data_IF_823652210126
#
_entry.id   IF_823652210126
#
_cell.length_a   1.000
_cell.length_b   1.000
_cell.length_c   1.000
_cell.angle_alpha   90.00
_cell.angle_beta   90.00
_cell.angle_gamma   90.00
#
_symmetry.space_group_name_H-M   'P 1'
#
loop_
_entity.id
_entity.type
_entity.pdbx_description
1 polymer ?
#
# COMPACT_ATOMS: atom_id res chain seq x y z
N UNK A 1 16.44 9.64 -0.64
CA UNK A 1 16.34 10.45 0.96
C UNK A 1 15.46 11.27 0.81
N UNK A 2 14.42 11.19 2.14
CA UNK A 2 13.13 11.91 1.83
C UNK A 2 13.68 13.60 1.88
N UNK A 3 13.10 14.13 1.11
CA UNK A 3 13.01 15.32 1.49
C UNK A 3 12.40 15.96 2.62
N UNK A 4 11.33 15.97 2.86
CA UNK A 4 10.23 16.46 4.24
C UNK A 4 11.24 15.85 5.34
N UNK A 5 11.80 15.23 5.71
CA UNK A 5 12.82 14.76 6.94
C UNK A 5 13.74 16.17 6.88
N UNK A 6 14.53 16.03 5.25
CA UNK A 6 15.30 17.52 5.53
C UNK A 6 15.16 18.90 5.90
N UNK A 7 14.12 19.34 5.52
CA UNK A 7 13.06 20.65 5.98
C UNK A 7 12.56 20.19 7.29
N UNK A 8 12.10 19.19 7.80
CA UNK A 8 11.90 19.23 9.28
C UNK A 8 12.98 18.79 10.15
N UNK A 9 14.29 18.44 9.80
CA UNK A 9 14.85 18.40 10.68
C UNK A 9 15.71 20.23 10.63
N UNK A 10 15.74 20.92 9.43
CA UNK A 10 15.84 22.58 9.82
C UNK A 10 14.87 23.21 10.65
N UNK A 11 13.32 23.11 10.38
CA UNK A 11 12.78 23.28 11.02
C UNK A 11 13.06 22.87 12.71
N UNK A 12 13.42 21.87 12.58
CA UNK A 12 13.21 21.74 14.47
C UNK A 12 14.81 22.17 15.12
N UNK A 13 15.61 22.40 14.29
CA UNK A 13 17.03 22.69 14.78
C UNK A 13 16.79 24.68 14.66
N UNK A 14 15.89 25.31 13.75
CA UNK A 14 15.50 26.64 13.94
C UNK A 14 14.30 26.78 15.43
N UNK A 15 13.60 26.01 15.62
CA UNK A 15 13.05 26.43 16.72
C UNK A 15 13.77 25.91 18.14
N UNK A 16 14.58 24.91 18.02
CA UNK A 16 15.56 24.90 19.26
C UNK A 16 16.13 26.48 19.22
N UNK A 17 17.49 27.01 17.94
CA UNK A 17 17.95 27.94 18.01
C UNK A 17 17.24 28.90 18.58
N UNK A 18 16.02 28.93 18.20
CA UNK A 18 15.03 30.16 18.72
C UNK A 18 14.73 30.10 20.31
N UNK A 19 14.86 29.19 20.57
CA UNK A 19 14.15 28.97 21.88
C UNK A 19 15.68 29.16 22.74
N UNK A 20 16.81 28.28 22.84
CA UNK A 20 18.15 28.98 23.02
C UNK A 20 18.62 30.04 23.08
N UNK A 21 18.21 30.76 22.25
CA UNK A 21 18.68 32.13 22.04
C UNK A 21 17.13 33.19 22.79
N UNK A 22 16.41 32.97 23.19
CA UNK A 22 15.53 33.41 24.18
C UNK A 22 15.93 33.32 26.02
N UNK A 23 16.28 32.09 25.53
CA UNK A 23 17.03 31.67 27.51
C UNK A 23 18.20 31.77 27.63
N UNK A 24 18.90 32.91 26.45
CA UNK A 24 20.01 33.23 26.42
C UNK A 24 21.52 31.76 27.00
N UNK A 25 21.17 30.69 26.35
CA UNK A 25 21.89 29.68 26.64
C UNK A 25 23.25 29.30 25.84
N UNK A 26 24.15 29.83 26.39
CA UNK A 26 25.15 29.91 25.51
C UNK A 26 25.47 28.18 24.50
N UNK A 27 24.93 27.43 24.78
CA UNK A 27 24.77 26.19 23.64
C UNK A 27 24.69 25.90 22.73
N UNK A 28 23.93 27.33 22.26
CA UNK A 28 23.87 27.68 20.80
C UNK A 28 24.56 28.14 20.09
N UNK A 29 26.06 28.44 20.30
CA UNK A 29 26.57 28.91 20.17
C UNK A 29 28.24 27.97 19.47
N UNK A 30 27.70 26.14 19.69
CA UNK A 30 28.17 24.83 19.29
C UNK A 30 27.29 24.20 18.34
N UNK A 31 25.96 24.38 18.19
CA UNK A 31 25.17 24.01 18.26
C UNK A 31 24.88 24.48 16.57
N UNK A 32 24.92 25.63 16.36
CA UNK A 32 25.07 26.25 15.11
C UNK A 32 25.88 26.03 14.07
N UNK A 33 27.29 25.79 14.40
CA UNK A 33 28.47 25.42 13.78
C UNK A 33 28.60 24.11 13.54
N UNK A 34 28.27 23.36 14.42
CA UNK A 34 27.77 21.48 14.24
C UNK A 34 27.03 21.42 13.16
N UNK A 35 26.13 22.21 13.00
CA UNK A 35 25.37 21.79 12.29
C UNK A 35 25.68 22.40 10.71
N UNK A 36 26.19 23.62 10.98
CA UNK A 36 27.15 23.91 9.76
C UNK A 36 28.63 23.15 9.34
N UNK A 37 28.84 22.36 9.82
CA UNK A 37 29.59 21.68 9.30
C UNK A 37 29.45 20.36 8.72
N UNK A 38 27.68 19.80 9.46
CA UNK A 38 27.68 18.49 9.37
C UNK A 38 26.69 18.84 7.45
N UNK A 39 26.20 20.29 7.58
CA UNK A 39 25.74 20.24 5.69
C UNK A 39 27.11 20.66 4.76
N UNK A 40 28.09 21.43 5.73
CA UNK A 40 29.41 21.24 4.52
C UNK A 40 29.74 20.13 4.06
N UNK A 41 29.78 19.50 4.90
CA UNK A 41 30.80 18.17 4.92
C UNK A 41 29.63 16.94 4.45
N UNK A 42 28.32 17.29 4.28
CA UNK A 42 27.27 16.54 2.91
C UNK A 42 27.57 17.26 1.91
N UNK A 43 27.43 18.55 1.60
CA UNK A 43 28.25 19.04 0.14
C UNK A 43 29.36 18.57 -0.49
N UNK A 44 30.38 18.66 0.20
CA UNK A 44 31.61 18.30 0.46
C UNK A 44 31.43 16.68 -0.45
N UNK A 45 30.77 16.00 0.44
CA UNK A 45 31.03 14.36 0.12
C UNK A 45 30.16 14.15 -1.18
N UNK A 46 28.91 15.08 -1.45
CA UNK A 46 28.23 15.37 -2.31
C UNK A 46 28.67 15.36 -3.98
N UNK A 47 29.98 16.34 -3.42
CA UNK A 47 30.84 17.28 -4.79
C UNK A 47 31.49 16.58 -5.32
N UNK A 48 32.44 15.98 -4.11
CA UNK A 48 33.43 14.51 -4.48
C UNK A 48 32.61 13.32 -4.97
N UNK A 49 31.92 12.61 -4.72
CA UNK A 49 31.47 11.43 -5.27
C UNK A 49 30.70 12.05 -6.97
N UNK A 50 30.85 13.13 -7.02
CA UNK A 50 30.14 13.14 -8.76
C UNK A 50 28.75 13.08 -8.53
N UNK A 51 28.07 12.66 -7.26
CA UNK A 51 26.31 12.65 -7.35
C UNK A 51 25.79 14.31 -6.83
N UNK A 52 26.47 15.12 -7.88
CA UNK A 52 25.42 16.45 -8.01
C UNK A 52 24.17 15.88 -7.86
N UNK A 53 23.48 14.72 -9.10
CA UNK A 53 21.94 14.86 -9.31
C UNK A 53 21.43 15.17 -7.90
N UNK A 54 22.15 14.02 -7.10
CA UNK A 54 21.48 14.11 -5.79
C UNK A 54 20.83 15.00 -4.86
N UNK A 55 22.04 15.99 -5.35
CA UNK A 55 22.11 17.80 -4.65
C UNK A 55 20.70 18.12 -5.29
N UNK A 56 20.54 18.43 -6.64
CA UNK A 56 19.73 19.23 -7.44
C UNK A 56 18.11 18.77 -6.85
N UNK A 57 18.11 17.47 -6.87
CA UNK A 57 16.75 17.01 -6.19
C UNK A 57 16.28 17.93 -5.67
N UNK A 58 17.26 18.25 -4.14
CA UNK A 58 16.68 19.70 -3.27
C UNK A 58 16.63 20.41 -3.70
N UNK A 59 17.34 20.88 -4.79
CA UNK A 59 16.82 22.64 -5.40
C UNK A 59 15.94 23.00 -6.11
N UNK A 60 15.59 21.39 -6.89
CA UNK A 60 14.35 21.01 -7.98
C UNK A 60 13.08 21.09 -7.05
N UNK A 61 12.42 21.75 -6.27
CA UNK A 61 11.11 21.89 -6.23
C UNK A 61 10.09 21.94 -7.08
N UNK A 62 9.62 21.58 -7.89
CA UNK A 62 8.20 21.20 -8.21
C UNK A 62 6.80 20.93 -7.67
N UNK A 63 5.85 21.58 -7.76
CA UNK A 63 4.31 21.17 -7.04
C UNK A 63 4.07 20.08 -7.72
N UNK A 64 4.01 20.15 -9.18
CA UNK A 64 3.79 19.13 -10.25
C UNK A 64 4.58 17.92 -10.51
N UNK A 65 5.50 17.64 -9.61
CA UNK A 65 6.69 16.24 -9.56
C UNK A 65 5.68 14.99 -9.19
N UNK A 66 6.08 14.42 -10.23
CA UNK A 66 5.76 12.83 -9.84
C UNK A 66 5.17 12.00 -8.86
N UNK A 67 6.08 11.99 -7.77
CA UNK A 67 6.33 11.99 -6.35
C UNK A 67 5.02 12.16 -5.40
N UNK A 68 5.31 14.39 -5.85
CA UNK A 68 4.14 14.68 -5.24
C UNK A 68 2.77 14.50 -6.05
N UNK A 69 2.27 14.17 -7.15
CA UNK A 69 1.33 13.75 -7.22
C UNK A 69 0.54 12.67 -7.37
N UNK A 70 2.17 11.58 -7.38
CA UNK A 70 1.04 10.08 -7.05
C UNK A 70 0.67 10.34 -5.27
N UNK A 71 1.20 10.84 -4.31
CA UNK A 71 1.13 11.06 -2.88
C UNK A 71 -0.33 11.65 -2.95
N UNK A 72 -0.56 12.63 -3.78
CA UNK A 72 -1.71 13.06 -3.72
C UNK A 72 -2.95 12.57 -3.69
N UNK A 73 -2.87 11.70 -4.90
CA UNK A 73 -3.46 10.20 -5.51
C UNK A 73 -4.00 9.47 -4.53
N UNK A 74 -2.66 9.02 -3.96
CA UNK A 74 -2.96 8.12 -2.94
C UNK A 74 -3.98 8.21 -2.00
N UNK A 75 -3.82 9.61 -1.74
CA UNK A 75 -4.41 10.21 -0.29
C UNK A 75 -6.10 10.25 -0.65
N UNK A 76 -6.06 10.75 -2.18
CA UNK A 76 -7.59 10.76 -2.72
C UNK A 76 -7.95 9.56 -2.53
N UNK A 77 -7.49 8.93 -2.87
CA UNK A 77 -8.03 7.30 -3.66
C UNK A 77 -7.96 6.34 -2.08
N UNK A 78 -7.18 6.30 -1.33
CA UNK A 78 -7.20 5.54 0.31
C UNK A 78 -8.45 6.87 0.93
N UNK A 79 -9.01 8.04 0.51
CA UNK A 79 -10.03 8.52 1.58
C UNK A 79 -11.45 7.73 0.69
N UNK A 80 -11.24 7.45 -0.74
CA UNK A 80 -12.46 6.98 -0.85
C UNK A 80 -12.47 5.40 -0.59
N UNK A 81 -10.98 4.76 -0.04
CA UNK A 81 -11.29 2.91 0.41
C UNK A 81 -11.66 3.31 1.45
N UNK A 82 -11.44 4.68 2.20
CA UNK A 82 -11.87 4.63 3.81
C UNK A 82 -13.40 4.56 3.88
N UNK A 83 -13.95 5.69 2.86
CA UNK A 83 -15.42 5.56 2.86
C UNK A 83 -16.35 4.75 2.39
N UNK A 84 -15.54 3.73 1.83
CA UNK A 84 -16.00 2.25 1.53
C UNK A 84 -16.09 1.33 2.55
N UNK A 85 -14.79 1.15 2.87
CA UNK A 85 -14.73 0.59 4.36
C UNK A 85 -14.46 0.75 5.38
N UNK A 86 -15.06 1.51 6.42
CA UNK A 86 -15.04 2.66 7.03
C UNK A 86 -14.66 1.20 8.76
N UNK A 87 -14.75 0.46 8.60
CA UNK A 87 -13.93 -1.03 9.42
C UNK A 87 -12.69 -1.30 9.44
N UNK A 88 -12.13 -0.36 7.70
CA UNK A 88 -10.69 -1.05 7.83
C UNK A 88 -11.09 -2.39 6.76
N UNK A 89 -9.43 -2.24 6.04
CA UNK A 89 -9.50 -3.13 5.28
C UNK A 89 -8.12 -4.26 5.71
N UNK A 90 -7.94 -4.05 6.37
CA UNK A 90 -6.76 -5.27 7.28
C UNK A 90 -5.35 -4.77 6.96
N UNK A 91 -4.56 -5.64 7.31
CA UNK A 91 -3.36 -5.02 7.19
C UNK A 91 -2.73 -5.71 5.41
N UNK A 92 -2.45 -4.44 4.95
CA UNK A 92 -1.72 -4.40 3.47
C UNK A 92 -3.07 -4.69 2.44
N UNK A 93 -4.19 -4.07 3.28
CA UNK A 93 -5.53 -4.05 2.55
C UNK A 93 -5.41 -2.96 1.29
N UNK A 94 -4.65 -1.89 2.15
CA UNK A 94 -4.16 -0.53 0.13
C UNK A 94 -3.81 -1.55 -0.79
N UNK A 95 -2.38 -2.00 -0.51
CA UNK A 95 -1.39 -2.79 -1.29
C UNK A 95 -2.76 -3.14 -2.40
N UNK A 96 -3.54 -4.47 -2.11
CA UNK A 96 -4.35 -5.33 -2.31
C UNK A 96 -5.73 -4.18 -3.08
N UNK A 97 -6.33 -3.34 -2.57
CA UNK A 97 -7.27 -2.83 -3.20
C UNK A 97 -7.02 -1.65 -3.63
N UNK A 98 -6.11 -1.30 -3.84
CA UNK A 98 -5.91 0.15 -4.43
C UNK A 98 -5.98 -0.11 -5.80
N UNK A 99 -5.64 -1.42 -6.68
CA UNK A 99 -5.91 -1.76 -8.26
C UNK A 99 -7.40 -1.90 -8.73
N UNK A 100 -7.91 -1.74 -7.96
CA UNK A 100 -9.59 -1.93 -8.13
C UNK A 100 -10.49 -0.09 -7.84
N UNK A 101 -9.70 0.91 -7.39
CA UNK A 101 -10.30 1.99 -7.42
C UNK A 101 -9.34 3.11 -7.62
N UNK A 102 -8.02 2.85 -7.97
CA UNK A 102 -7.11 3.50 -8.17
C UNK A 102 -7.82 5.14 -9.66
N UNK A 103 -7.56 6.11 -9.52
CA UNK A 103 -7.82 7.34 -10.59
C UNK A 103 -6.66 7.51 -11.64
N UNK A 104 -4.88 6.68 -11.58
CA UNK A 104 -3.81 7.20 -11.91
C UNK A 104 -3.12 5.82 -11.78
N UNK A 105 -2.60 5.26 -12.79
CA UNK A 105 -1.62 4.23 -13.02
C UNK A 105 -0.32 4.32 -12.02
N UNK A 106 -0.42 4.23 -10.94
CA UNK A 106 0.42 3.67 -9.58
C UNK A 106 0.51 2.20 -9.31
N UNK A 107 1.64 2.00 -8.46
CA UNK A 107 1.63 1.39 -7.31
C UNK A 107 2.14 1.45 -5.93
N UNK A 108 1.86 1.52 -4.85
CA UNK A 108 2.44 2.01 -3.47
C UNK A 108 2.15 1.41 -2.94
N UNK A 109 2.52 0.99 -2.00
CA UNK A 109 2.70 -0.64 -1.01
C UNK A 109 1.87 0.73 0.68
N UNK A 110 1.89 1.35 0.61
CA UNK A 110 1.36 2.19 1.62
C UNK A 110 0.79 3.78 0.89
N UNK A 111 -0.48 4.33 1.68
CA UNK A 111 -0.59 5.48 1.19
C UNK A 111 0.00 6.69 1.44
N UNK A 112 1.29 6.75 2.33
CA UNK A 112 2.37 7.82 2.84
C UNK A 112 1.51 8.84 3.28
N UNK A 113 0.65 8.35 4.14
CA UNK A 113 0.15 8.96 4.80
C UNK A 113 -0.50 8.24 6.64
N UNK A 114 0.15 8.33 7.71
CA UNK A 114 0.23 7.78 8.62
C UNK A 114 -1.16 7.14 9.34
N UNK A 115 -1.80 8.41 9.45
CA UNK A 115 -3.45 8.05 10.30
C UNK A 115 -4.59 7.52 8.96
N UNK A 116 -3.72 7.74 7.90
CA UNK A 116 -5.19 7.60 6.61
C UNK A 116 -4.80 6.18 6.81
N UNK A 117 -3.34 5.13 6.67
CA UNK A 117 -3.13 4.03 6.54
C UNK A 117 -3.38 3.18 7.88
N UNK A 118 -3.81 3.98 8.78
CA UNK A 118 -4.04 3.02 10.60
C UNK A 118 -5.19 3.00 9.60
N UNK A 119 -5.94 4.16 9.46
CA UNK A 119 -7.15 4.09 9.27
C UNK A 119 -7.84 3.11 8.39
N UNK A 120 -7.42 3.13 7.00
CA UNK A 120 -7.39 1.69 6.27
C UNK A 120 -7.03 0.32 6.79
N UNK A 121 -6.76 -0.11 7.73
CA UNK A 121 -5.73 -1.16 8.53
C UNK A 121 -6.56 -1.38 9.35
N UNK A 122 -7.16 -0.25 10.42
CA UNK A 122 -7.75 -0.94 11.63
C UNK A 122 -9.44 -0.34 11.72
N UNK A 123 -9.60 0.36 10.49
CA UNK A 123 -10.73 1.36 10.65
C UNK A 123 -10.69 2.87 11.25
N UNK A 124 -11.54 3.40 11.25
CA UNK A 124 -11.89 4.89 11.44
C UNK A 124 -11.95 5.14 12.89
N UNK A 125 -12.29 4.66 13.35
CA UNK A 125 -12.39 4.45 15.15
C UNK A 125 -11.19 4.42 15.86
N UNK A 126 -10.23 3.25 15.70
CA UNK A 126 -8.95 3.39 16.15
C UNK A 126 -7.94 4.30 15.70
N UNK A 127 -8.02 4.50 14.46
CA UNK A 127 -6.90 5.68 14.26
C UNK A 127 -7.74 7.01 14.58
N UNK A 128 -8.77 7.22 14.75
CA UNK A 128 -9.38 8.28 15.52
C UNK A 128 -8.83 8.45 16.83
N UNK A 129 -9.16 7.84 18.11
CA UNK A 129 -8.84 7.18 19.09
C UNK A 129 -7.19 7.69 19.37
N UNK A 130 -6.16 7.21 18.32
CA UNK A 130 -4.78 6.92 17.92
C UNK A 130 -4.72 8.61 17.79
N UNK A 131 -5.00 9.09 17.17
CA UNK A 131 -4.54 10.59 16.54
C UNK A 131 -5.07 11.47 17.76
N UNK A 132 -6.54 11.40 18.31
CA UNK A 132 -6.48 11.99 19.74
C UNK A 132 -5.15 11.93 21.06
N UNK A 133 -5.14 10.55 20.96
CA UNK A 133 -4.01 10.14 22.14
C UNK A 133 -2.65 11.15 21.68
N UNK A 134 -2.72 11.23 20.45
CA UNK A 134 -0.84 12.03 19.76
C UNK A 134 -1.11 13.13 20.31
N UNK A 135 -2.19 13.97 19.94
CA UNK A 135 -2.86 15.44 20.21
C UNK A 135 -2.84 15.54 21.56
N UNK A 136 -3.23 14.76 22.51
CA UNK A 136 -2.74 14.85 24.05
C UNK A 136 -1.65 14.83 24.70
N UNK A 137 -0.81 13.68 24.28
CA UNK A 137 0.85 14.08 24.39
C UNK A 137 1.46 15.02 23.89
N UNK A 138 1.21 15.32 22.84
CA UNK A 138 1.83 16.66 22.18
C UNK A 138 1.68 17.93 22.90
N UNK A 139 0.22 18.50 23.48
CA UNK A 139 -0.05 19.16 23.71
C UNK A 139 -0.38 19.73 25.71
N UNK A 140 0.16 18.44 26.14
CA UNK A 140 0.09 18.12 27.39
C UNK A 140 0.86 18.98 28.62
N UNK A 141 0.22 19.05 29.28
CA UNK A 141 0.86 20.35 30.71
C UNK A 141 2.61 19.96 30.83
N UNK A 142 2.29 18.16 31.07
CA UNK A 142 3.63 17.75 31.78
C UNK A 142 4.37 17.35 30.53
N UNK A 143 3.79 17.76 29.66
CA UNK A 143 5.16 17.15 28.03
C UNK A 143 5.69 18.53 28.11
N UNK A 144 7.34 17.77 28.16
CA UNK A 144 8.89 18.69 27.96
C UNK A 144 8.91 18.93 27.03
N UNK A 145 9.51 20.62 26.76
CA UNK A 145 9.65 21.45 25.33
C UNK A 145 10.30 20.63 24.23
N UNK A 146 11.01 19.54 24.77
CA UNK A 146 12.22 18.69 23.83
C UNK A 146 11.53 17.76 23.21
N UNK A 147 10.76 17.20 23.85
CA UNK A 147 9.68 16.10 23.49
C UNK A 147 8.52 16.36 22.78
N UNK A 148 8.25 17.90 23.22
CA UNK A 148 7.16 18.66 22.58
C UNK A 148 7.53 18.95 20.68
N UNK A 149 9.02 19.22 20.78
CA UNK A 149 9.32 19.31 19.30
C UNK A 149 9.80 17.87 18.37
N UNK A 150 10.02 17.01 19.25
CA UNK A 150 10.24 15.49 18.37
C UNK A 150 8.67 15.02 18.31
N UNK A 151 7.75 15.43 19.46
CA UNK A 151 6.05 14.84 18.74
C UNK A 151 5.71 16.02 17.15
N UNK A 152 6.34 17.13 17.41
CA UNK A 152 5.36 17.93 16.50
C UNK A 152 6.15 17.67 15.27
N UNK A 153 7.44 17.51 14.87
CA UNK A 153 8.13 17.28 13.72
C UNK A 153 7.82 15.50 13.68
N UNK A 154 7.76 14.54 14.39
CA UNK A 154 7.37 13.03 13.93
C UNK A 154 5.65 13.41 13.44
N UNK A 155 4.90 14.11 14.13
CA UNK A 155 3.64 14.53 13.83
C UNK A 155 3.59 14.79 12.46
N UNK A 156 4.58 16.07 11.91
CA UNK A 156 4.05 16.68 10.76
C UNK A 156 4.72 15.24 9.56
N UNK A 157 5.17 14.81 10.11
CA UNK A 157 6.36 13.84 8.95
C UNK A 157 4.95 12.85 8.62
N UNK A 158 4.78 12.31 9.76
CA UNK A 158 3.90 11.16 9.49
C UNK A 158 2.27 11.17 8.54
N UNK A 159 2.42 12.57 8.61
CA UNK A 159 0.64 13.20 7.47
C UNK A 159 1.95 12.67 5.54
N UNK A 160 2.40 13.12 5.95
CA UNK A 160 3.49 12.87 4.38
C UNK A 160 4.15 11.70 3.84
N UNK A 161 4.21 10.86 4.91
CA UNK A 161 5.14 9.45 4.88
C UNK A 161 4.78 8.32 5.90
N UNK A 162 5.30 7.14 5.69
CA UNK A 162 4.52 6.47 6.49
C UNK A 162 5.80 5.53 7.46
N UNK A 163 5.94 6.38 8.58
CA UNK A 163 6.79 6.40 9.09
C UNK A 163 6.80 5.33 10.75
N UNK A 164 5.70 4.57 10.72
CA UNK A 164 5.44 3.69 12.21
C UNK A 164 5.47 2.28 11.45
N UNK A 165 5.64 2.13 10.03
CA UNK A 165 6.52 0.93 9.59
C UNK A 165 7.83 0.45 9.87
N UNK A 166 8.33 1.64 10.64
CA UNK A 166 9.29 1.29 11.32
C UNK A 166 9.53 0.99 12.70
N UNK A 167 9.68 -0.53 13.32
CA UNK A 167 10.04 -0.39 14.46
C UNK A 167 10.56 0.33 15.61
N UNK A 168 11.62 1.13 15.27
CA UNK A 168 12.51 2.03 16.09
C UNK A 168 11.62 3.10 16.00
N UNK A 169 10.95 3.68 15.14
CA UNK A 169 10.15 5.06 15.11
C UNK A 169 9.35 4.74 16.47
N UNK A 170 8.11 3.39 16.31
CA UNK A 170 7.55 3.26 17.71
C UNK A 170 8.13 3.35 18.90
N UNK A 171 9.15 2.72 19.16
CA UNK A 171 10.14 2.04 20.03
C UNK A 171 10.64 3.89 20.82
N UNK A 172 10.94 5.11 19.88
CA UNK A 172 11.24 6.07 20.37
C UNK A 172 10.05 6.63 20.93
N UNK A 173 8.73 6.35 20.31
CA UNK A 173 7.55 6.94 20.59
C UNK A 173 7.00 6.31 22.33
N UNK A 174 6.95 5.40 22.04
CA UNK A 174 6.49 4.63 22.95
C UNK A 174 7.90 5.09 24.30
N UNK A 175 9.25 5.34 24.13
CA UNK A 175 10.18 5.67 25.15
C UNK A 175 9.48 7.22 25.76
N UNK A 176 8.92 7.96 24.61
CA UNK A 176 8.59 9.34 24.90
C UNK A 176 7.16 9.58 25.75
N UNK A 177 6.14 8.68 25.66
CA UNK A 177 5.22 8.43 26.38
C UNK A 177 5.74 7.91 27.52
N UNK A 178 6.37 6.89 27.93
CA UNK A 178 7.00 6.66 29.41
C UNK A 178 7.75 7.89 30.13
N UNK A 179 8.63 8.67 29.31
CA UNK A 179 8.85 9.68 30.23
C UNK A 179 7.88 10.52 30.45
N UNK A 180 7.05 10.87 29.76
CA UNK A 180 5.79 12.10 30.16
C UNK A 180 4.87 11.16 31.18
N UNK A 181 4.51 10.15 31.30
CA UNK A 181 3.72 9.66 31.89
C UNK A 181 4.36 9.26 33.44
N UNK A 182 4.31 10.08 34.05
CA UNK A 182 4.64 10.95 35.84
C UNK A 182 3.89 10.16 36.69
N UNK A 183 2.62 8.79 36.12
CA UNK A 183 1.99 8.66 37.28
C UNK A 183 1.99 7.02 37.68
N UNK A 184 2.46 6.72 38.68
CA UNK A 184 2.93 5.58 38.77
C UNK A 184 0.95 5.30 39.20
N UNK A 185 0.62 4.13 37.92
CA UNK A 185 -0.79 3.17 38.46
C UNK A 185 -0.28 2.05 39.55
N UNK A 186 -0.88 1.74 40.59
CA UNK A 186 -0.49 0.96 41.24
C UNK A 186 -2.00 -0.04 40.89
N UNK A 187 -1.60 -0.90 39.99
CA UNK A 187 -2.76 -2.19 39.08
C UNK A 187 -3.44 -3.08 40.53
N UNK A 188 -4.16 -3.21 40.62
CA UNK A 188 -4.25 -4.52 41.65
C UNK A 188 -4.35 -5.69 40.75
N UNK A 189 -4.31 -6.83 41.83
CA UNK A 189 -3.66 -8.63 41.40
C UNK A 189 -4.30 -8.76 39.83
N UNK A 190 -5.79 -8.30 39.74
CA UNK A 190 -6.63 -8.73 38.23
C UNK A 190 -5.72 -7.98 37.28
N UNK A 191 -5.63 -6.76 37.63
CA UNK A 191 -5.40 -5.78 36.33
C UNK A 191 -3.37 -6.15 35.87
N UNK A 192 -3.31 -6.64 36.94
CA UNK A 192 -1.45 -7.19 36.84
C UNK A 192 -1.48 -8.67 36.05
N UNK A 193 -2.75 -9.49 36.35
CA UNK A 193 -2.54 -10.67 35.73
C UNK A 193 -3.30 -10.38 33.99
N UNK A 194 -4.18 -9.34 34.25
CA UNK A 194 -4.50 -9.57 32.54
C UNK A 194 -3.48 -8.68 31.48
N UNK A 195 -2.83 -7.62 32.47
CA UNK A 195 -1.69 -6.99 31.79
C UNK A 195 -0.39 -8.08 31.30
N UNK A 196 -0.20 -8.43 32.15
CA UNK A 196 0.90 -10.08 31.70
C UNK A 196 -0.07 -11.05 30.83
N UNK A 197 -1.52 -10.90 30.78
CA UNK A 197 -1.87 -12.03 30.00
C UNK A 197 -1.48 -11.75 28.54
N UNK A 198 -1.79 -10.41 28.00
CA UNK A 198 -2.00 -9.57 26.76
C UNK A 198 -0.77 -9.92 26.66
N UNK A 199 0.70 -9.03 27.40
CA UNK A 199 2.04 -8.86 26.94
C UNK A 199 2.75 -10.22 26.79
N UNK A 200 2.04 -11.62 26.90
CA UNK A 200 2.70 -12.43 27.38
C UNK A 200 1.60 -13.32 25.71
N UNK A 201 0.43 -13.01 25.89
CA UNK A 201 0.01 -13.06 24.02
C UNK A 201 0.97 -12.44 23.04
N UNK A 202 1.13 -11.08 22.81
CA UNK A 202 1.21 -10.64 22.06
C UNK A 202 2.48 -10.68 21.57
N UNK A 203 3.66 -11.53 22.37
CA UNK A 203 5.04 -12.33 22.37
C UNK A 203 4.17 -13.01 21.46
N UNK A 204 3.93 -14.19 22.29
CA UNK A 204 3.62 -15.55 21.62
C UNK A 204 3.35 -15.03 19.98
N UNK A 205 2.09 -13.93 19.72
CA UNK A 205 2.05 -14.32 18.48
C UNK A 205 2.90 -13.43 17.78
N UNK A 206 3.75 -12.56 17.84
CA UNK A 206 4.65 -11.70 17.61
C UNK A 206 5.91 -12.85 16.74
N UNK A 207 6.46 -14.20 17.86
CA UNK A 207 6.99 -15.38 18.06
C UNK A 207 6.53 -15.61 16.60
N UNK A 208 5.25 -16.18 16.39
CA UNK A 208 4.70 -16.66 15.45
C UNK A 208 4.67 -16.26 13.94
N UNK A 209 4.49 -15.35 14.08
CA UNK A 209 4.61 -14.22 12.68
C UNK A 209 6.14 -13.92 12.20
N UNK A 210 6.87 -13.44 13.21
CA UNK A 210 8.23 -13.65 13.48
C UNK A 210 8.76 -14.51 12.86
N UNK A 211 8.33 -16.28 12.87
CA UNK A 211 8.84 -17.35 12.19
C UNK A 211 9.15 -17.58 10.76
N UNK A 212 7.53 -16.88 10.81
CA UNK A 212 6.92 -17.41 9.44
C UNK A 212 7.70 -16.22 8.58
N UNK A 213 7.41 -14.67 8.64
CA UNK A 213 8.37 -13.92 8.21
C UNK A 213 10.21 -14.18 8.23
N UNK A 214 10.49 -14.75 8.89
CA UNK A 214 11.85 -15.20 8.85
C UNK A 214 12.04 -16.26 7.62
N UNK A 215 10.68 -17.63 7.85
CA UNK A 215 11.07 -18.34 6.61
C UNK A 215 10.93 -17.49 4.88
N UNK A 216 10.28 -16.44 4.99
CA UNK A 216 9.79 -16.01 3.74
C UNK A 216 11.23 -15.06 3.52
N UNK A 217 12.09 -14.62 4.38
CA UNK A 217 12.93 -14.32 3.91
C UNK A 217 14.13 -15.09 3.73
N UNK A 218 14.26 -16.42 4.07
CA UNK A 218 15.14 -17.44 4.07
C UNK A 218 14.70 -18.42 2.45
N UNK A 219 13.65 -17.78 1.46
CA UNK A 219 13.10 -18.24 0.88
C UNK A 219 12.48 -19.46 0.72
N UNK A 220 11.93 -19.78 1.89
CA UNK A 220 10.97 -21.20 2.29
C UNK A 220 9.55 -20.73 2.15
N UNK A 221 9.19 -20.19 1.35
CA UNK A 221 7.65 -19.80 1.13
C UNK A 221 6.80 -21.13 1.78
N UNK A 222 6.78 -22.36 0.98
CA UNK A 222 5.63 -22.84 1.23
C UNK A 222 5.67 -23.47 2.90
N UNK A 223 7.14 -23.18 3.47
CA UNK A 223 6.94 -23.25 4.74
C UNK A 223 6.47 -22.22 5.54
N UNK A 224 6.91 -21.00 5.32
CA UNK A 224 6.48 -19.39 5.97
C UNK A 224 4.53 -19.79 5.67
N UNK A 225 4.06 -20.06 4.41
CA UNK A 225 2.67 -20.31 4.49
C UNK A 225 2.16 -21.18 4.97
N UNK A 226 2.41 -22.54 5.43
CA UNK A 226 1.93 -23.19 6.43
C UNK A 226 1.95 -22.70 7.86
N UNK A 227 3.28 -22.46 8.48
CA UNK A 227 3.09 -22.06 9.83
C UNK A 227 2.33 -20.59 9.99
N UNK A 228 2.16 -19.55 8.76
CA UNK A 228 1.10 -18.71 9.47
C UNK A 228 0.56 -18.23 7.69
N UNK A 229 -1.11 -18.93 7.49
CA UNK A 229 -1.90 -19.08 6.35
C UNK A 229 -2.33 -17.92 5.87
N UNK A 230 -1.86 -16.71 6.94
CA UNK A 230 -2.63 -15.25 6.30
C UNK A 230 -1.54 -14.42 5.50
N UNK A 231 -0.25 -15.31 5.41
CA UNK A 231 0.61 -14.42 4.67
C UNK A 231 0.95 -14.14 3.20
N UNK A 232 0.30 -13.45 2.80
CA UNK A 232 -0.19 -13.87 1.49
C UNK A 232 0.80 -13.75 0.14
N UNK A 233 1.93 -12.68 1.10
CA UNK A 233 3.39 -12.73 0.12
C UNK A 233 3.72 -14.25 -0.63
N UNK A 234 3.82 -14.93 0.80
CA UNK A 234 4.42 -16.78 0.50
C UNK A 234 3.73 -16.96 -0.34
N UNK A 235 2.20 -16.88 -0.03
CA UNK A 235 1.72 -17.69 -0.90
C UNK A 235 1.24 -16.87 -2.48
N UNK A 236 1.68 -16.01 -2.74
CA UNK A 236 2.18 -15.49 -3.56
C UNK A 236 3.44 -15.81 -4.76
N UNK A 237 4.24 -16.03 -3.83
CA UNK A 237 5.62 -16.35 -4.31
C UNK A 237 5.62 -18.07 -4.77
N UNK A 238 4.49 -18.96 -4.10
CA UNK A 238 4.65 -20.33 -4.06
C UNK A 238 3.68 -20.19 -5.31
N UNK A 239 2.50 -19.79 -5.56
CA UNK A 239 2.29 -19.58 -6.45
C UNK A 239 2.99 -19.00 -8.09
N UNK A 240 3.83 -18.05 -7.67
CA UNK A 240 4.39 -17.76 -9.12
C UNK A 240 5.83 -18.58 -9.46
N UNK A 241 6.31 -19.76 -8.16
CA UNK A 241 7.82 -20.59 -8.51
C UNK A 241 7.24 -21.63 -8.49
N UNK A 242 6.67 -21.88 -7.92
CA UNK A 242 6.05 -23.97 -8.16
C UNK A 242 5.97 -24.19 -9.44
N UNK A 243 6.55 -25.38 -9.56
CA UNK A 243 5.98 -26.36 -10.99
C UNK A 243 4.54 -27.31 -10.75
N UNK A 244 4.36 -27.54 -9.64
CA UNK A 244 3.27 -28.12 -8.74
C UNK A 244 1.87 -27.72 -9.07
N UNK A 245 1.04 -27.64 -9.80
CA UNK A 245 -0.22 -26.87 -10.21
C UNK A 245 -1.15 -27.29 -8.93
N UNK A 246 -1.37 -28.44 -8.04
CA UNK A 246 -1.84 -28.66 -7.27
C UNK A 246 -1.30 -27.60 -6.06
N UNK A 247 -0.24 -27.12 -5.72
CA UNK A 247 0.25 -26.37 -4.64
C UNK A 247 0.23 -25.27 -5.16
N UNK A 248 0.61 -24.41 -6.35
CA UNK A 248 -0.26 -23.57 -6.81
C UNK A 248 -1.73 -22.88 -6.31
N UNK A 249 -2.19 -24.16 -7.11
CA UNK A 249 -4.18 -24.03 -6.70
C UNK A 249 -4.01 -24.45 -5.13
N UNK A 250 -4.49 -24.78 -4.50
CA UNK A 250 -4.03 -24.54 -2.97
C UNK A 250 -3.99 -23.31 -2.02
N UNK A 251 -2.82 -22.26 -2.94
CA UNK A 251 -2.63 -21.36 -2.28
C UNK A 251 -3.54 -20.14 -3.01
N UNK A 252 -3.58 -20.57 -4.07
CA UNK A 252 -4.17 -19.12 -4.52
C UNK A 252 -5.54 -19.42 -4.17
N UNK A 253 -6.37 -20.61 -3.85
CA UNK A 253 -7.67 -20.64 -2.95
C UNK A 253 -7.54 -20.11 -1.52
N UNK A 254 -6.70 -20.39 -1.04
CA UNK A 254 -6.24 -20.25 0.31
C UNK A 254 -6.26 -17.82 0.31
N UNK A 255 -5.46 -17.68 -0.92
CA UNK A 255 -5.80 -16.26 -0.82
C UNK A 255 -6.98 -15.79 -1.16
N UNK A 256 -7.65 -16.01 -2.54
CA UNK A 256 -8.89 -16.15 -2.50
C UNK A 256 -10.25 -16.29 -1.14
N UNK A 257 -9.58 -16.84 -0.71
CA UNK A 257 -10.91 -17.08 0.80
C UNK A 257 -10.65 -15.67 1.42
N UNK A 258 -9.16 -14.74 1.53
CA UNK A 258 -9.22 -14.24 2.56
C UNK A 258 -8.79 -12.75 2.04
N UNK A 259 -8.74 -12.81 0.54
CA UNK A 259 -8.20 -11.18 -0.13
C UNK A 259 -9.08 -11.45 -1.83
N UNK A 260 -9.96 -10.98 -1.92
CA UNK A 260 -10.88 -11.11 -3.33
C UNK A 260 -10.12 -10.06 -4.33
N UNK A 261 -9.17 -9.28 -3.90
CA UNK A 261 -8.63 -8.30 -4.71
C UNK A 261 -7.09 -8.80 -5.46
N UNK A 262 -6.36 -9.83 -4.92
CA UNK A 262 -5.53 -10.46 -5.35
C UNK A 262 -5.17 -11.15 -6.29
N UNK A 263 -4.79 -9.58 -7.89
CA UNK A 263 -4.61 -10.51 -9.00
C UNK A 263 -4.09 -11.87 -9.92
N UNK A 264 -3.08 -11.90 -9.15
CA UNK A 264 -2.01 -13.10 -9.31
C UNK A 264 -2.93 -14.47 -8.83
N UNK A 265 -3.55 -14.39 -7.41
CA UNK A 265 -4.24 -15.98 -7.07
C UNK A 265 -5.80 -15.54 -8.07
N UNK A 266 -6.41 -14.35 -8.20
CA UNK A 266 -7.43 -14.59 -9.43
C UNK A 266 -7.04 -15.14 -10.53
N UNK A 267 -6.13 -14.63 -10.95
CA UNK A 267 -5.54 -15.13 -12.26
C UNK A 267 -5.56 -16.78 -12.69
N UNK A 268 -4.66 -17.25 -11.14
CA UNK A 268 -4.13 -18.61 -11.28
C UNK A 268 -5.59 -19.27 -11.12
N UNK A 269 -6.57 -19.09 -10.35
CA UNK A 269 -7.80 -19.69 -9.96
C UNK A 269 -8.65 -19.76 -11.21
N UNK A 270 -8.51 -18.55 -12.22
CA UNK A 270 -9.24 -18.29 -13.46
C UNK A 270 -7.97 -20.05 -14.39
N UNK A 271 -7.54 -19.74 -14.16
CA UNK A 271 -6.37 -21.25 -15.10
C UNK A 271 -6.95 -22.36 -15.15
N UNK A 272 -7.14 -22.58 -13.93
CA UNK A 272 -7.99 -24.41 -12.19
C UNK A 272 -9.05 -24.48 -12.94
N UNK A 273 -9.86 -23.56 -13.52
CA UNK A 273 -11.33 -22.94 -13.92
C UNK A 273 -11.13 -23.73 -14.85
N UNK A 274 -10.25 -23.05 -16.02
CA UNK A 274 -10.11 -23.68 -17.51
C UNK A 274 -9.42 -25.35 -18.26
N UNK A 275 -8.85 -25.32 -16.87
CA UNK A 275 -8.71 -26.82 -16.54
C UNK A 275 -9.92 -27.88 -16.12
N UNK A 276 -10.46 -27.56 -15.84
CA UNK A 276 -11.50 -28.20 -14.50
C UNK A 276 -12.87 -27.98 -16.12
N UNK A 277 -12.60 -27.43 -17.09
CA UNK A 277 -13.83 -27.00 -17.89
C UNK A 277 -14.74 -26.18 -17.59
N UNK A 278 -14.72 -25.57 -16.44
CA UNK A 278 -16.00 -24.54 -15.84
C UNK A 278 -15.47 -23.56 -16.54
N UNK A 279 -15.85 -23.23 -17.57
CA UNK A 279 -16.18 -21.57 -18.35
C UNK A 279 -16.83 -20.42 -17.27
N UNK A 280 -17.82 -20.80 -17.15
CA UNK A 280 -18.75 -19.65 -16.08
C UNK A 280 -17.82 -18.61 -14.72
N UNK A 281 -17.32 -19.95 -14.27
CA UNK A 281 -15.71 -19.47 -13.11
C UNK A 281 -14.73 -19.00 -13.65
N UNK A 282 -13.84 -19.61 -14.68
CA UNK A 282 -12.96 -19.35 -15.29
C UNK A 282 -13.22 -17.72 -15.77
N UNK A 283 -14.04 -17.46 -16.74
CA UNK A 283 -14.79 -15.63 -16.99
C UNK A 283 -15.04 -14.77 -15.86
N UNK A 284 -15.16 -15.27 -14.55
CA UNK A 284 -15.77 -14.73 -13.50
C UNK A 284 -14.51 -14.16 -13.06
N UNK A 285 -13.62 -15.26 -12.70
CA UNK A 285 -12.25 -14.86 -11.75
C UNK A 285 -11.31 -14.30 -13.25
N UNK A 286 -11.03 -14.27 -13.97
CA UNK A 286 -10.46 -13.34 -14.95
C UNK A 286 -11.09 -11.66 -14.86
N UNK A 287 -12.56 -11.84 -15.10
CA UNK A 287 -12.62 -10.76 -14.72
C UNK A 287 -12.51 -9.65 -13.41
N UNK A 288 -12.69 -10.73 -12.43
CA UNK A 288 -12.21 -10.21 -11.33
C UNK A 288 -10.82 -9.64 -11.25
N UNK A 289 -9.94 -10.57 -11.62
CA UNK A 289 -8.42 -10.42 -11.96
C UNK A 289 -8.52 -8.87 -12.88
N UNK A 290 -9.15 -8.85 -13.92
CA UNK A 290 -8.68 -7.26 -14.39
C UNK A 290 -9.36 -6.11 -13.68
N UNK A 291 -10.42 -6.29 -12.90
CA UNK A 291 -10.84 -5.37 -12.07
C UNK A 291 -9.90 -4.97 -10.81
N UNK A 292 -9.33 -5.82 -10.67
CA UNK A 292 -8.39 -5.89 -9.34
C UNK A 292 -7.32 -5.26 -9.66
N UNK A 293 -6.92 -5.01 -10.80
CA UNK A 293 -5.59 -4.17 -11.68
C UNK A 293 -6.54 -3.14 -12.62
N UNK A 294 -7.25 -2.08 -12.54
CA UNK A 294 -7.93 -1.75 -13.42
C UNK A 294 -7.00 -0.70 -14.43
N UNK A 295 -5.56 -0.58 -14.30
CA UNK A 295 -4.62 0.36 -15.67
C UNK A 295 -3.56 -0.55 -15.96
N UNK A 296 -3.77 -2.29 -15.41
CA UNK A 296 -3.10 -3.37 -15.95
C UNK A 296 -3.59 -3.76 -17.47
N UNK A 297 -2.93 -3.38 -18.90
CA UNK A 297 -3.33 -3.66 -19.81
C UNK A 297 -3.12 -5.63 -20.21
N UNK A 298 -2.13 -6.18 -19.39
CA UNK A 298 -2.22 -7.29 -19.17
C UNK A 298 -3.39 -8.43 -18.67
N UNK A 299 -3.99 -7.60 -17.31
CA UNK A 299 -5.10 -8.20 -17.62
C UNK A 299 -6.29 -8.09 -18.24
N UNK A 300 -6.56 -7.07 -19.10
CA UNK A 300 -7.65 -7.32 -19.88
C UNK A 300 -7.60 -7.93 -21.28
N UNK A 301 -6.07 -8.17 -21.39
CA UNK A 301 -5.96 -8.99 -22.79
C UNK A 301 -6.21 -10.19 -22.45
N UNK A 302 -5.62 -10.83 -21.11
CA UNK A 302 -5.92 -12.05 -20.11
C UNK A 302 -7.53 -12.32 -19.95
N UNK A 303 -8.53 -11.33 -20.03
CA UNK A 303 -9.65 -11.48 -19.64
C UNK A 303 -10.33 -11.63 -21.10
N UNK A 304 -9.82 -10.76 -22.15
CA UNK A 304 -10.40 -10.98 -23.98
C UNK A 304 -9.78 -12.41 -24.26
N UNK A 305 -8.81 -12.81 -23.81
CA UNK A 305 -8.45 -14.30 -24.23
C UNK A 305 -9.22 -15.15 -23.53
N UNK A 306 -9.53 -15.27 -22.53
CA UNK A 306 -10.36 -16.52 -21.50
C UNK A 306 -11.90 -15.99 -21.89
N UNK A 307 -12.28 -15.00 -22.80
CA UNK A 307 -13.81 -14.90 -22.81
C UNK A 307 -13.59 -15.29 -24.34
N UNK A 308 -12.42 -15.13 -25.36
CA UNK A 308 -12.68 -15.87 -26.84
C UNK A 308 -12.16 -17.50 -26.74
N UNK A 309 -11.95 -17.87 -26.13
CA UNK A 309 -11.64 -19.61 -25.10
C UNK A 309 -13.09 -19.92 -24.82
N UNK A 310 -13.98 -19.58 -24.21
CA UNK A 310 -15.31 -19.60 -23.58
C UNK A 310 -16.00 -19.56 -24.52
N UNK A 311 -16.18 -18.64 -25.96
CA UNK A 311 -16.96 -18.84 -27.05
C UNK A 311 -16.34 -19.53 -27.72
N UNK A 312 -15.09 -20.40 -28.05
CA UNK A 312 -14.88 -21.13 -29.19
C UNK A 312 -15.21 -22.13 -28.84
N UNK A 313 -15.24 -22.41 -27.40
CA UNK A 313 -15.62 -24.15 -26.86
C UNK A 313 -17.26 -24.36 -26.54
N UNK A 314 -17.74 -22.64 -26.14
CA UNK A 314 -18.98 -22.99 -26.15
C UNK A 314 -19.88 -23.07 -27.63
N UNK A 315 -19.42 -22.70 -28.79
CA UNK A 315 -19.42 -22.87 -30.08
C UNK A 315 -19.65 -24.26 -30.18
N UNK A 316 -18.29 -24.47 -30.35
CA UNK A 316 -18.14 -26.05 -30.54
C UNK A 316 -19.21 -27.01 -29.23
N UNK A 317 -19.16 -26.81 -28.79
CA UNK A 317 -20.26 -27.80 -27.66
C UNK A 317 -21.84 -27.55 -28.08
N UNK A 318 -21.94 -26.52 -29.08
CA UNK A 318 -23.18 -25.80 -29.95
C UNK A 318 -24.64 -25.45 -28.69
N UNK A 319 -23.31 -24.43 -27.67
CA UNK A 319 -23.88 -23.82 -26.29
C UNK A 319 -24.22 -22.70 -26.59
N UNK A 320 -25.30 -21.81 -26.91
CA UNK A 320 -25.40 -20.66 -28.08
C UNK A 320 -25.73 -19.79 -26.91
N UNK A 321 -26.66 -20.28 -26.37
CA UNK A 321 -27.28 -18.74 -24.97
C UNK A 321 -25.32 -18.31 -24.14
N UNK A 322 -24.96 -19.46 -23.95
CA UNK A 322 -23.79 -19.26 -23.12
C UNK A 322 -22.62 -18.64 -23.98
N UNK A 323 -22.36 -18.92 -25.20
CA UNK A 323 -21.92 -17.88 -25.86
C UNK A 323 -22.27 -16.49 -26.32
N UNK A 324 -23.07 -16.50 -26.53
CA UNK A 324 -24.08 -15.15 -26.59
C UNK A 324 -23.43 -14.16 -25.47
N UNK A 325 -23.64 -14.60 -23.79
CA UNK A 325 -23.27 -14.05 -22.81
C UNK A 325 -21.97 -13.56 -22.63
N UNK A 326 -20.90 -14.57 -23.00
CA UNK A 326 -19.56 -14.54 -23.33
C UNK A 326 -18.95 -13.33 -24.75
N UNK A 327 -19.65 -13.51 -25.48
CA UNK A 327 -19.93 -12.32 -26.49
C UNK A 327 -20.40 -10.62 -26.07
N UNK A 328 -21.28 -10.84 -24.88
CA UNK A 328 -21.63 -9.39 -24.66
C UNK A 328 -20.82 -9.33 -23.64
N UNK A 329 -19.98 -10.18 -22.28
CA UNK A 329 -19.23 -9.90 -21.97
C UNK A 329 -17.65 -8.96 -22.43
N UNK A 330 -17.41 -9.13 -23.63
CA UNK A 330 -16.47 -9.03 -24.54
C UNK A 330 -16.55 -7.19 -24.63
N UNK A 331 -18.28 -6.65 -25.02
CA UNK A 331 -18.04 -5.87 -24.92
C UNK A 331 -17.91 -4.72 -23.56
N UNK A 332 -18.56 -5.45 -22.44
CA UNK A 332 -18.57 -4.92 -21.43
C UNK A 332 -16.78 -4.32 -21.28
N UNK A 333 -16.18 -5.32 -21.64
CA UNK A 333 -14.19 -5.37 -21.10
C UNK A 333 -14.19 -3.81 -22.09
N UNK A 334 -14.63 -3.60 -22.86
CA UNK A 334 -14.35 -2.24 -24.42
C UNK A 334 -14.74 -1.09 -23.42
N UNK A 335 -16.10 -1.21 -22.62
CA UNK A 335 -17.05 -0.06 -21.80
C UNK A 335 -16.34 0.02 -20.82
N UNK A 336 -15.72 -0.97 -20.14
CA UNK A 336 -14.74 -0.79 -18.52
C UNK A 336 -13.43 -0.19 -19.22
N UNK A 337 -12.23 -0.17 -19.83
CA UNK A 337 -11.52 0.68 -20.32
C UNK A 337 -12.11 2.02 -20.80
N UNK A 338 -13.12 2.66 -21.15
CA UNK A 338 -13.61 3.81 -21.73
C UNK A 338 -14.15 4.37 -20.10
N UNK A 339 -14.56 3.56 -19.01
CA UNK A 339 -14.69 4.33 -17.67
C UNK A 339 -13.46 4.70 -17.06
N UNK A 340 -12.46 3.73 -16.93
CA UNK A 340 -11.24 3.86 -16.58
C UNK A 340 -10.66 5.18 -16.96
N UNK A 341 -10.48 5.25 -18.12
CA UNK A 341 -9.83 6.79 -18.34
C UNK A 341 -11.08 7.99 -18.55
N UNK A 342 -12.36 7.90 -18.30
CA UNK A 342 -12.82 8.64 -17.82
C UNK A 342 -12.86 9.43 -16.20
N UNK A 343 -13.05 7.82 -15.43
CA UNK A 343 -12.57 8.13 -13.77
C UNK A 343 -10.82 8.78 -13.63
N UNK A 344 -9.95 8.74 -14.66
CA UNK A 344 -8.63 8.86 -14.44
C UNK A 344 -8.77 10.59 -14.07
N UNK A 345 -7.73 10.63 -12.69
CA UNK A 345 -7.74 11.91 -12.30
C UNK A 345 -6.50 13.14 -13.88
N UNK A 346 -6.89 14.06 -13.45
CA UNK A 346 -6.71 15.13 -14.00
C UNK A 346 -5.08 15.31 -13.32
N UNK A 347 -4.44 15.09 -12.32
CA UNK A 347 -3.31 14.31 -11.63
C UNK A 347 -2.38 13.11 -12.06
N UNK A 348 -3.03 12.21 -12.46
CA UNK A 348 -2.39 11.10 -13.40
C UNK A 348 -1.29 11.41 -14.61
N UNK A 349 -1.69 12.46 -15.16
CA UNK A 349 -0.72 12.84 -16.36
C UNK A 349 0.81 13.29 -15.61
N UNK A 350 0.97 13.61 -14.14
CA UNK A 350 2.04 13.90 -13.97
C UNK A 350 2.76 12.78 -13.27
N UNK A 351 1.98 11.68 -13.39
CA UNK A 351 2.69 9.87 -13.02
C UNK A 351 3.83 9.94 -13.74
N UNK A 352 4.50 9.11 -13.49
CA UNK A 352 5.79 8.66 -14.04
C UNK A 352 5.17 7.25 -15.01
N UNK A 353 4.24 6.60 -14.39
CA UNK A 353 3.59 5.72 -15.93
C UNK A 353 2.31 6.34 -16.33
N UNK A 354 2.20 6.35 -17.25
CA UNK A 354 1.11 7.09 -17.91
C UNK A 354 -0.57 5.97 -17.60
N UNK A 355 -1.55 7.11 -17.77
CA UNK A 355 -2.49 5.82 -17.34
C UNK A 355 -3.18 5.56 -18.83
N UNK A 356 -3.11 5.43 -19.79
CA UNK A 356 -3.33 4.83 -21.03
C UNK A 356 -3.46 3.47 -21.10
N UNK A 357 -4.24 2.83 -21.54
CA UNK A 357 -4.64 1.16 -21.78
C UNK A 357 -4.45 0.94 -23.32
N UNK A 358 -3.62 0.83 -23.51
CA UNK A 358 -3.17 0.58 -24.76
C UNK A 358 -3.00 -0.90 -25.20
N UNK A 359 -3.77 -2.25 -25.42
CA UNK A 359 -3.92 -3.38 -26.21
C UNK A 359 -3.24 -3.44 -26.86
N UNK A 360 -2.63 -5.08 -27.13
CA UNK A 360 -2.03 -4.91 -28.29
C UNK A 360 -3.30 -5.39 -29.69
N UNK A 361 -2.35 -4.93 -30.53
CA UNK A 361 -3.35 -5.16 -31.84
C UNK A 361 -4.42 -6.38 -32.02
N UNK A 362 -3.79 -7.28 -31.99
CA UNK A 362 -4.69 -8.76 -31.84
C UNK A 362 -6.14 -8.49 -30.97
N UNK A 363 -5.89 -8.09 -29.67
CA UNK A 363 -6.92 -8.10 -29.05
C UNK A 363 -8.02 -6.33 -29.18
N UNK A 364 -7.66 -5.91 -30.15
CA UNK A 364 -8.15 -4.45 -30.54
C UNK A 364 -8.43 -5.02 -31.81
N UNK A 365 -8.75 -5.80 -32.73
CA UNK A 365 -9.36 -6.14 -33.81
C UNK A 365 -10.26 -7.07 -33.46
N UNK A 366 -10.08 -8.31 -32.16
CA UNK A 366 -11.15 -9.04 -31.86
C UNK A 366 -12.35 -8.50 -31.19
N UNK A 367 -11.76 -7.09 -30.32
CA UNK A 367 -13.08 -6.74 -29.93
C UNK A 367 -14.00 -5.59 -30.95
N UNK A 368 -13.26 -5.01 -31.72
CA UNK A 368 -14.16 -4.88 -33.33
C UNK A 368 -14.84 -6.16 -33.83
N UNK A 369 -14.68 -6.90 -33.65
CA UNK A 369 -14.96 -8.07 -34.81
C UNK A 369 -16.43 -8.64 -33.65
N UNK A 370 -16.12 -8.52 -32.62
CA UNK A 370 -17.01 -9.26 -31.77
C UNK A 370 -17.95 -7.89 -31.18
N UNK A 371 -17.96 -6.68 -31.55
CA UNK A 371 -18.92 -5.55 -31.40
C UNK A 371 -19.33 -5.49 -32.84
N UNK A 372 -18.75 -5.83 -33.63
CA UNK A 372 -19.82 -5.81 -35.18
C UNK A 372 -21.02 -6.77 -35.18
N UNK A 373 -20.40 -8.21 -34.44
CA UNK A 373 -21.58 -9.53 -34.84
C UNK A 373 -22.67 -8.68 -33.58
N UNK A 374 -22.33 -7.81 -32.81
CA UNK A 374 -23.37 -7.97 -31.89
C UNK A 374 -24.71 -6.46 -32.22
N UNK A 375 -23.85 -6.27 -33.11
CA UNK A 375 -24.59 -5.08 -34.01
C UNK A 375 -25.67 -5.83 -34.86
N UNK A 376 -25.31 -6.63 -35.60
CA UNK A 376 -26.06 -7.47 -36.72
C UNK A 376 -27.09 -7.96 -35.98
N UNK A 377 -27.24 -8.48 -34.82
CA UNK A 377 -28.15 -9.05 -34.54
C UNK A 377 -29.26 -7.88 -33.53
#
# INVERSE_FOLDING_TARGET
GCRAVFFLLILGLLIQAATALRKKDKRILYVLPAIAVVILAGLAIAAWSGDMYSFARYTQIHLKSSSLMARLLYNIDGIKMLLSHPWGLGAKGFLFYQGSVQTGNYSATYVHNELLQMALDVGIIPAVLAGIGYIKLLIGKGTSHRNRIILLTLGIHVLFDWDFQFPVLLMILSGLICEESKKEISLDNMRKRLAVSIVTISIMCSLWMGTASLLEFLQKYEAAASVYPWLTSSQMRVISQNADNAKKYAAAEQICKQNDYCTIALQCMAEKKAQEGDLDSMVSYAKKAMQSSRYNKEGYEIYIYMLSYAIETGNAEGKTESTYKYLQAVREAQTQIHKVEEETSVYAKYLYNKPEIKLDEQYTTYLKQASEILQTE
#
